data_IF_383567464909
#
_entry.id   IF_383567464909
#
_cell.length_a   1.000
_cell.length_b   1.000
_cell.length_c   1.000
_cell.angle_alpha   90.00
_cell.angle_beta   90.00
_cell.angle_gamma   90.00
#
_symmetry.space_group_name_H-M   'P 1'
#
loop_
_entity.id
_entity.type
_entity.pdbx_description
1 polymer ?
#
# COMPACT_ATOMS: atom_id res chain seq x y z
N UNK A 1 14.41 11.59 19.49
CA UNK A 1 15.00 11.33 18.24
C UNK A 1 14.05 12.65 17.58
N UNK A 2 14.67 14.09 17.40
CA UNK A 2 14.11 15.24 15.99
C UNK A 2 14.84 15.03 15.29
N UNK A 3 14.40 15.94 14.29
CA UNK A 3 15.13 16.43 13.52
C UNK A 3 16.66 17.24 13.91
N UNK A 4 16.87 18.07 14.85
CA UNK A 4 17.74 18.36 15.41
C UNK A 4 18.69 17.47 15.87
N UNK A 5 18.50 16.28 16.03
CA UNK A 5 19.04 15.47 16.77
C UNK A 5 19.67 14.11 16.00
N UNK A 6 18.74 14.21 14.67
CA UNK A 6 19.11 13.16 13.76
C UNK A 6 20.28 13.89 12.77
N UNK A 7 20.07 15.07 12.40
CA UNK A 7 20.67 15.63 11.26
C UNK A 7 22.04 16.40 11.82
N UNK A 8 21.91 16.77 12.99
CA UNK A 8 23.21 17.49 13.66
C UNK A 8 24.17 16.33 14.48
N UNK A 9 23.70 15.34 14.59
CA UNK A 9 24.84 14.51 15.87
C UNK A 9 24.42 13.20 14.80
N UNK A 10 23.76 12.37 14.97
CA UNK A 10 23.22 10.78 14.69
C UNK A 10 23.94 10.59 13.61
N UNK A 11 23.52 11.41 12.79
CA UNK A 11 24.45 10.92 11.18
C UNK A 11 25.84 11.58 11.11
N UNK A 12 26.22 12.14 11.87
CA UNK A 12 27.40 12.33 11.83
C UNK A 12 29.00 11.80 12.63
N UNK A 13 28.36 11.09 13.66
CA UNK A 13 28.84 10.13 14.57
C UNK A 13 28.90 8.66 13.99
N UNK A 14 30.38 7.95 14.10
CA UNK A 14 30.56 6.80 14.01
C UNK A 14 29.87 5.80 15.35
N UNK A 15 28.44 5.55 16.06
CA UNK A 15 28.39 4.96 16.93
C UNK A 15 26.61 5.01 16.99
N UNK A 16 26.00 4.47 17.97
CA UNK A 16 24.71 4.53 18.68
C UNK A 16 25.04 5.91 19.97
N UNK A 17 24.11 6.80 19.42
CA UNK A 17 23.92 8.03 20.59
C UNK A 17 22.62 7.40 21.86
N UNK A 18 23.34 6.97 22.78
CA UNK A 18 22.02 7.19 23.99
C UNK A 18 21.53 8.14 24.41
N UNK A 19 20.51 8.46 24.01
CA UNK A 19 18.97 9.88 24.04
C UNK A 19 19.66 10.87 23.70
N UNK A 20 19.76 11.10 22.50
CA UNK A 20 20.07 12.55 21.78
C UNK A 20 19.31 13.38 21.84
N UNK A 21 18.09 13.95 22.47
CA UNK A 21 17.36 14.54 22.60
C UNK A 21 18.07 15.47 23.75
N UNK A 22 18.85 14.35 24.91
CA UNK A 22 19.39 15.15 26.24
C UNK A 22 20.45 16.76 25.78
N UNK A 23 21.38 16.29 24.51
CA UNK A 23 22.45 16.98 24.72
C UNK A 23 21.91 18.19 23.37
N UNK A 24 20.77 18.77 23.38
CA UNK A 24 20.25 19.62 22.18
C UNK A 24 18.92 20.23 23.45
N UNK A 25 18.68 19.54 24.72
CA UNK A 25 17.60 20.13 25.64
C UNK A 25 17.92 21.52 26.26
N UNK A 26 17.32 22.55 26.29
CA UNK A 26 18.55 23.85 27.29
C UNK A 26 18.27 23.61 28.50
N UNK A 27 17.15 22.90 29.24
CA UNK A 27 17.28 22.37 30.52
C UNK A 27 18.26 21.75 31.06
N UNK A 28 19.02 21.45 31.03
CA UNK A 28 20.10 20.37 30.90
C UNK A 28 21.54 20.86 30.90
N UNK A 29 22.02 21.73 31.74
CA UNK A 29 23.12 22.40 32.57
C UNK A 29 24.22 21.69 31.90
N UNK A 30 24.37 20.66 31.85
CA UNK A 30 25.73 20.19 31.98
C UNK A 30 25.57 19.42 30.25
N UNK A 31 24.54 19.68 29.23
CA UNK A 31 24.35 18.85 27.86
C UNK A 31 25.80 19.43 26.81
N UNK A 32 26.38 20.80 26.72
CA UNK A 32 27.44 20.53 26.72
C UNK A 32 28.68 19.93 26.64
N UNK A 33 29.53 19.99 27.93
CA UNK A 33 30.00 19.06 28.48
C UNK A 33 30.06 17.26 28.04
N UNK A 34 28.84 16.99 28.55
CA UNK A 34 28.27 15.70 27.92
C UNK A 34 28.65 15.29 26.24
N UNK A 35 28.09 16.39 25.87
CA UNK A 35 27.94 16.20 24.50
C UNK A 35 29.99 16.43 23.61
N UNK A 36 30.49 17.60 24.42
CA UNK A 36 31.99 17.43 23.79
C UNK A 36 32.38 15.44 24.59
N UNK A 37 32.30 15.43 25.40
CA UNK A 37 33.03 13.70 25.69
C UNK A 37 31.94 12.91 24.69
N UNK A 38 30.77 12.98 24.55
CA UNK A 38 30.40 11.85 22.86
C UNK A 38 30.81 12.17 21.71
N UNK A 39 31.40 13.92 21.45
CA UNK A 39 32.21 13.53 20.11
C UNK A 39 34.17 13.66 20.26
N UNK A 40 34.18 13.45 21.56
CA UNK A 40 35.33 13.09 21.88
C UNK A 40 36.17 11.38 21.79
N UNK A 41 34.64 10.98 22.35
CA UNK A 41 34.91 9.45 22.52
C UNK A 41 34.57 8.72 21.17
N UNK A 42 33.72 8.92 20.33
CA UNK A 42 32.58 8.87 18.82
C UNK A 42 33.21 9.62 17.58
N UNK A 43 34.18 10.28 17.66
CA UNK A 43 34.46 11.05 17.12
C UNK A 43 33.42 11.50 16.29
N UNK A 44 33.97 12.63 15.06
CA UNK A 44 32.50 13.57 14.57
C UNK A 44 33.71 13.67 12.99
N UNK A 45 32.60 13.90 12.17
CA UNK A 45 33.71 14.52 10.79
C UNK A 45 33.36 15.74 10.25
N UNK A 46 34.11 16.73 10.31
CA UNK A 46 33.56 17.58 9.56
C UNK A 46 33.70 17.53 7.73
N UNK A 47 32.35 17.76 6.84
CA UNK A 47 32.65 18.18 5.78
C UNK A 47 32.55 19.53 5.48
N UNK A 48 33.94 19.97 4.49
CA UNK A 48 33.92 20.95 3.80
C UNK A 48 33.38 20.53 2.64
N UNK A 49 32.34 21.17 2.63
CA UNK A 49 31.53 21.12 1.07
C UNK A 49 32.14 22.11 0.15
N UNK A 50 33.10 21.72 -0.66
CA UNK A 50 33.75 22.57 -1.65
C UNK A 50 32.51 22.16 -3.00
N UNK A 51 31.62 22.83 -3.28
CA UNK A 51 30.07 23.05 -3.64
C UNK A 51 30.76 23.14 -5.74
N UNK A 52 32.22 23.71 -5.66
CA UNK A 52 32.94 24.19 -6.65
C UNK A 52 33.41 22.67 -7.50
N UNK A 53 33.22 21.33 -6.85
CA UNK A 53 33.79 19.89 -7.35
C UNK A 53 33.51 19.82 -8.84
N UNK A 54 33.78 19.05 -9.53
CA UNK A 54 33.53 18.51 -10.82
C UNK A 54 32.32 18.55 -10.88
N UNK A 55 31.10 19.02 -11.69
CA UNK A 55 29.98 17.71 -11.91
C UNK A 55 30.03 16.39 -12.23
N UNK A 56 29.55 15.87 -11.22
CA UNK A 56 29.40 14.78 -10.82
C UNK A 56 28.85 13.70 -12.53
N UNK A 57 30.12 13.33 -13.28
CA UNK A 57 29.48 13.11 -14.18
C UNK A 57 29.41 11.30 -14.60
N UNK A 58 29.05 11.23 -13.36
CA UNK A 58 28.78 9.67 -13.20
C UNK A 58 27.26 9.33 -13.23
N UNK A 59 27.05 8.63 -14.15
CA UNK A 59 25.79 7.54 -14.22
C UNK A 59 24.70 7.63 -12.88
N UNK A 60 23.71 7.48 -12.84
CA UNK A 60 23.11 7.62 -11.55
C UNK A 60 23.24 6.43 -11.02
N UNK A 61 23.78 6.61 -10.25
CA UNK A 61 23.91 4.95 -9.10
C UNK A 61 22.71 4.12 -8.81
N UNK A 62 21.76 5.50 -8.03
CA UNK A 62 20.11 5.14 -7.77
C UNK A 62 19.92 5.90 -8.77
N UNK A 63 18.36 5.49 -9.10
CA UNK A 63 17.25 6.40 -9.88
C UNK A 63 15.84 6.33 -8.99
N UNK A 64 15.15 7.07 -9.30
CA UNK A 64 14.18 6.90 -8.70
C UNK A 64 12.78 6.90 -10.16
N UNK A 65 13.17 7.22 -11.09
CA UNK A 65 12.83 6.21 -12.46
C UNK A 65 12.67 4.63 -12.21
N UNK A 66 11.55 3.86 -13.01
CA UNK A 66 11.57 2.58 -13.60
C UNK A 66 12.18 2.36 -15.25
N UNK A 67 12.66 2.10 -15.44
CA UNK A 67 13.77 1.53 -16.53
C UNK A 67 13.47 0.14 -17.03
N UNK A 68 13.49 -0.26 -17.87
CA UNK A 68 13.34 -1.46 -18.51
C UNK A 68 13.59 -1.33 -20.54
N UNK A 69 13.16 -2.91 -20.45
CA UNK A 69 13.46 -3.39 -22.20
C UNK A 69 12.55 -4.17 -22.65
N UNK A 70 11.74 -3.72 -23.52
CA UNK A 70 10.71 -4.73 -24.48
C UNK A 70 11.59 -5.31 -25.33
N UNK A 71 11.58 -6.77 -25.17
CA UNK A 71 12.06 -7.46 -26.06
C UNK A 71 11.24 -8.19 -26.76
N UNK A 72 11.05 -8.66 -28.44
CA UNK A 72 10.21 -9.21 -29.06
C UNK A 72 10.88 -10.82 -29.42
N UNK A 73 10.13 -11.81 -29.09
CA UNK A 73 10.81 -12.99 -29.20
C UNK A 73 10.88 -13.96 -30.76
N UNK A 74 10.66 -13.11 -31.77
CA UNK A 74 10.05 -13.48 -32.99
C UNK A 74 11.18 -13.04 -34.15
N UNK A 75 12.37 -13.93 -33.96
CA UNK A 75 13.62 -13.22 -35.00
C UNK A 75 13.48 -13.26 -36.22
N UNK A 76 12.02 -13.68 -37.08
CA UNK A 76 11.93 -13.32 -38.15
C UNK A 76 11.22 -11.89 -38.29
N UNK A 77 10.16 -11.47 -37.86
CA UNK A 77 9.65 -10.00 -37.42
C UNK A 77 10.65 -9.16 -36.62
N UNK A 78 11.41 -9.51 -35.71
CA UNK A 78 12.30 -8.41 -35.22
C UNK A 78 13.04 -6.85 -36.31
N UNK A 79 13.22 -8.09 -37.27
CA UNK A 79 13.94 -7.52 -38.37
C UNK A 79 13.24 -6.13 -39.38
N UNK A 80 11.62 -6.70 -39.34
CA UNK A 80 10.16 -5.51 -39.86
C UNK A 80 10.16 -4.31 -39.07
N UNK A 81 10.85 -4.05 -38.54
CA UNK A 81 10.07 -2.87 -37.31
C UNK A 81 11.19 -2.35 -36.75
N UNK A 82 12.59 -3.11 -36.80
CA UNK A 82 13.63 -2.11 -36.36
C UNK A 82 13.84 -0.52 -36.62
N UNK A 83 12.68 -0.28 -35.60
CA UNK A 83 12.83 1.54 -35.94
C UNK A 83 11.16 1.85 -35.32
N UNK A 84 10.40 1.25 -35.52
CA UNK A 84 8.91 1.71 -34.83
C UNK A 84 9.11 1.63 -32.96
N UNK A 85 8.36 2.90 -32.92
CA UNK A 85 8.21 2.90 -31.38
C UNK A 85 6.62 1.98 -31.07
N UNK A 86 7.36 1.19 -29.88
CA UNK A 86 6.45 0.36 -29.70
C UNK A 86 5.63 0.79 -28.26
N UNK A 87 3.91 0.71 -28.30
CA UNK A 87 3.47 1.27 -27.24
C UNK A 87 3.31 -0.19 -25.67
N UNK A 88 3.96 0.64 -24.52
CA UNK A 88 3.74 -0.43 -23.09
C UNK A 88 2.33 0.67 -22.68
N UNK A 89 1.43 -0.08 -21.95
CA UNK A 89 0.30 0.63 -21.02
C UNK A 89 0.67 0.82 -19.72
N UNK A 90 0.84 1.50 -19.08
CA UNK A 90 1.61 1.15 -17.58
C UNK A 90 0.42 1.79 -16.99
N UNK A 91 0.27 0.78 -15.76
CA UNK A 91 -1.65 0.99 -14.99
C UNK A 91 -0.74 1.21 -13.35
N UNK A 92 -1.39 1.81 -12.46
CA UNK A 92 -1.63 1.78 -10.89
C UNK A 92 -1.84 1.09 -10.63
N UNK A 93 -1.60 0.68 -9.12
CA UNK A 93 -2.58 -0.20 -8.08
C UNK A 93 -4.47 0.35 -7.82
N UNK A 94 -4.56 1.58 -7.82
CA UNK A 94 -5.60 2.18 -8.13
C UNK A 94 -6.32 1.90 -9.30
N UNK A 95 -6.19 1.40 -10.84
CA UNK A 95 -6.21 1.15 -11.98
C UNK A 95 -6.76 2.50 -12.89
N UNK A 96 -5.85 3.73 -12.56
CA UNK A 96 -5.66 4.82 -13.41
C UNK A 96 -4.21 4.07 -14.40
N UNK A 97 -4.08 4.68 -15.70
CA UNK A 97 -3.40 4.22 -16.60
C UNK A 97 -2.48 5.48 -17.45
N UNK A 98 -1.45 5.26 -18.03
CA UNK A 98 -0.73 6.31 -19.10
C UNK A 98 -0.30 4.81 -19.94
N UNK A 99 -0.01 5.51 -20.93
CA UNK A 99 0.92 5.52 -21.94
C UNK A 99 2.18 6.02 -22.56
N UNK A 100 3.04 4.44 -22.86
CA UNK A 100 4.59 4.88 -23.14
C UNK A 100 4.84 4.67 -24.55
N UNK A 101 5.59 5.44 -24.52
CA UNK A 101 6.66 4.64 -26.28
C UNK A 101 8.07 4.47 -25.95
N UNK A 102 8.14 3.39 -26.17
CA UNK A 102 9.63 3.09 -26.52
C UNK A 102 10.19 3.96 -27.15
N UNK A 103 12.06 3.41 -27.22
CA UNK A 103 12.56 4.06 -28.29
C UNK A 103 12.83 2.92 -29.43
N UNK A 104 13.54 3.00 -29.97
CA UNK A 104 13.75 2.20 -31.04
C UNK A 104 14.64 1.03 -31.05
N UNK A 105 15.42 1.18 -30.12
CA UNK A 105 15.54 -0.17 -29.09
C UNK A 105 14.42 -1.02 -27.99
N UNK A 106 13.34 -0.51 -27.80
CA UNK A 106 12.54 -0.83 -26.81
C UNK A 106 12.80 -0.88 -25.50
N UNK A 107 13.61 0.26 -25.29
CA UNK A 107 13.77 1.31 -23.93
C UNK A 107 12.67 1.87 -23.71
N UNK A 108 12.43 2.00 -22.69
CA UNK A 108 11.39 2.43 -21.80
C UNK A 108 11.62 3.13 -20.65
N UNK A 109 10.98 4.32 -20.00
CA UNK A 109 11.65 4.69 -18.69
C UNK A 109 10.48 5.35 -18.64
N UNK A 110 9.90 5.12 -16.82
CA UNK A 110 8.81 5.57 -16.27
C UNK A 110 8.98 6.87 -15.44
N UNK A 111 9.57 7.84 -15.76
CA UNK A 111 9.65 9.22 -15.02
C UNK A 111 8.99 9.23 -13.84
N UNK A 112 9.31 10.03 -12.36
CA UNK A 112 9.07 10.48 -11.62
C UNK A 112 7.66 10.93 -11.43
N UNK A 113 7.54 11.80 -12.34
CA UNK A 113 6.47 12.61 -12.43
C UNK A 113 4.98 11.19 -12.20
N UNK A 114 5.35 10.28 -13.55
CA UNK A 114 4.27 8.86 -14.11
C UNK A 114 4.35 8.09 -13.00
N UNK A 115 5.32 8.09 -11.95
CA UNK A 115 5.60 7.15 -10.73
C UNK A 115 4.79 8.08 -9.68
N UNK A 116 4.76 9.10 -9.50
CA UNK A 116 3.57 9.98 -8.22
C UNK A 116 2.19 10.04 -8.71
N UNK A 117 2.15 10.02 -10.21
CA UNK A 117 0.36 9.71 -10.45
C UNK A 117 0.05 8.26 -10.83
N UNK A 118 1.05 7.54 -10.77
CA UNK A 118 0.52 5.80 -10.24
C UNK A 118 1.24 5.47 -8.74
N UNK A 119 1.18 6.12 -8.07
CA UNK A 119 1.20 5.88 -6.98
C UNK A 119 0.32 4.80 -6.22
N UNK A 120 0.41 3.49 -5.57
CA UNK A 120 -0.66 2.84 -4.52
C UNK A 120 0.10 1.60 -4.93
N UNK A 121 1.53 1.37 -4.54
CA UNK A 121 2.84 0.28 -4.41
C UNK A 121 3.33 -0.15 -5.28
N UNK A 122 2.20 -0.81 -6.48
CA UNK A 122 2.69 -1.48 -7.66
C UNK A 122 2.48 -1.27 -8.72
N UNK A 123 3.40 -0.99 -10.01
CA UNK A 123 2.68 -0.52 -11.42
C UNK A 123 2.78 -2.11 -11.84
N UNK A 124 1.94 -2.00 -13.00
CA UNK A 124 1.50 -3.37 -13.68
C UNK A 124 1.99 -2.47 -15.46
N UNK A 125 2.47 -3.40 -15.99
CA UNK A 125 2.68 -3.30 -17.06
C UNK A 125 2.42 -4.03 -18.32
N UNK A 126 1.87 -3.14 -19.86
CA UNK A 126 1.22 -4.57 -20.45
C UNK A 126 1.77 -4.31 -21.98
N UNK A 127 3.10 -4.79 -22.79
CA UNK A 127 3.19 -4.48 -23.93
C UNK A 127 1.73 -4.30 -24.73
N UNK A 128 1.35 -3.35 -25.87
CA UNK A 128 0.35 -3.02 -26.31
C UNK A 128 0.92 -3.75 -28.15
N UNK A 129 1.73 -4.84 -27.96
CA UNK A 129 1.66 -6.11 -29.60
C UNK A 129 0.92 -6.76 -29.32
N UNK A 130 0.71 -7.51 -30.45
CA UNK A 130 0.12 -8.69 -30.56
C UNK A 130 0.35 -9.73 -30.13
N UNK A 131 0.12 -11.04 -29.64
CA UNK A 131 0.51 -11.92 -28.87
C UNK A 131 1.51 -12.68 -29.94
N UNK A 132 1.13 -12.47 -31.11
CA UNK A 132 1.68 -13.53 -32.10
C UNK A 132 3.59 -12.98 -31.77
N UNK A 133 3.37 -11.23 -31.27
CA UNK A 133 5.18 -11.43 -31.04
C UNK A 133 5.53 -11.53 -29.97
N UNK A 134 5.10 -12.14 -29.06
CA UNK A 134 5.22 -12.86 -27.52
C UNK A 134 6.55 -11.95 -27.32
N UNK A 135 5.91 -10.63 -26.86
CA UNK A 135 6.23 -9.66 -26.16
C UNK A 135 6.96 -9.79 -24.71
N UNK A 136 8.23 -9.87 -24.31
CA UNK A 136 8.62 -9.54 -22.58
C UNK A 136 9.29 -8.42 -22.14
N UNK A 137 9.16 -8.54 -21.47
CA UNK A 137 9.47 -7.40 -20.62
C UNK A 137 10.39 -7.91 -19.54
N UNK A 138 11.90 -7.01 -19.49
CA UNK A 138 12.65 -6.77 -18.43
C UNK A 138 12.74 -5.75 -17.84
N UNK A 139 12.37 -5.83 -16.63
CA UNK A 139 12.61 -3.99 -16.03
C UNK A 139 13.51 -4.59 -14.70
N UNK A 140 13.96 -2.89 -14.94
CA UNK A 140 15.26 -2.63 -13.99
C UNK A 140 14.79 -2.48 -12.66
N UNK A 141 14.74 -2.68 -11.84
CA UNK A 141 14.05 -2.07 -10.20
C UNK A 141 15.22 -2.11 -9.18
N UNK A 142 15.29 -1.03 -8.79
CA UNK A 142 16.42 -0.43 -8.06
C UNK A 142 15.72 -0.71 -6.40
N UNK A 143 14.57 -0.76 -6.61
CA UNK A 143 13.81 -0.68 -4.59
C UNK A 143 14.55 -1.95 -4.30
N UNK A 144 14.92 -3.38 -4.15
CA UNK A 144 16.02 -3.72 -3.58
C UNK A 144 17.25 -3.86 -3.25
N UNK A 145 17.96 -2.48 -4.09
CA UNK A 145 19.11 -2.11 -3.92
C UNK A 145 18.92 -0.83 -2.85
N UNK A 146 17.90 -0.50 -3.06
CA UNK A 146 17.56 0.40 -1.98
C UNK A 146 17.46 0.09 -0.58
N UNK A 147 16.26 -0.97 -0.38
CA UNK A 147 15.79 -1.71 0.44
C UNK A 147 16.91 -2.03 1.48
N UNK A 148 17.57 -2.96 0.95
CA UNK A 148 19.20 -3.70 1.16
C UNK A 148 20.00 -2.42 1.93
N UNK A 149 19.94 -0.99 1.66
CA UNK A 149 20.99 -0.35 2.27
C UNK A 149 20.82 0.58 2.96
N UNK A 150 19.03 0.21 3.25
CA UNK A 150 17.95 1.13 4.04
C UNK A 150 17.85 0.25 4.96
N UNK A 151 18.24 -1.37 5.58
CA UNK A 151 18.15 -2.51 6.84
C UNK A 151 19.70 -2.14 7.33
N UNK A 152 20.87 -1.64 6.34
CA UNK A 152 21.90 -1.86 7.25
C UNK A 152 22.24 -0.74 7.91
N UNK A 153 21.42 0.85 7.55
CA UNK A 153 22.06 2.05 8.47
C UNK A 153 21.40 2.43 9.65
N UNK A 154 20.23 1.77 10.86
CA UNK A 154 19.02 1.94 11.31
C UNK A 154 19.19 0.93 11.88
N UNK A 155 20.17 0.80 13.25
CA UNK A 155 20.03 0.28 14.59
C UNK A 155 19.26 1.21 15.28
N UNK A 156 17.41 0.55 15.19
CA UNK A 156 16.56 1.65 15.93
C UNK A 156 16.66 2.08 17.09
N UNK A 157 16.52 3.24 17.11
CA UNK A 157 16.90 3.71 18.41
C UNK A 157 14.78 4.72 18.19
N UNK A 158 14.08 3.12 18.78
CA UNK A 158 12.45 4.00 18.83
C UNK A 158 12.78 5.26 20.46
N UNK A 159 12.25 6.70 20.02
CA UNK A 159 12.38 7.16 21.00
C UNK A 159 11.24 6.95 22.37
N UNK A 160 11.89 6.14 22.90
CA UNK A 160 10.81 5.50 24.29
C UNK A 160 11.11 7.09 24.87
N UNK A 161 10.16 8.01 24.93
CA UNK A 161 10.07 9.51 25.88
C UNK A 161 9.62 9.03 26.87
N UNK A 162 10.52 8.17 27.66
CA UNK A 162 10.32 8.45 29.43
C UNK A 162 10.22 9.58 29.77
N UNK A 163 9.00 10.05 29.83
CA UNK A 163 8.14 11.24 30.73
C UNK A 163 8.84 11.03 32.21
N UNK A 164 9.49 11.18 32.33
CA UNK A 164 9.54 11.65 33.93
C UNK A 164 8.62 11.26 34.53
N UNK A 165 7.33 10.80 34.87
CA UNK A 165 6.05 10.96 35.60
C UNK A 165 5.96 11.89 36.47
N UNK A 166 5.80 12.79 36.07
CA UNK A 166 5.30 13.83 37.26
C UNK A 166 4.20 12.91 37.94
N UNK A 167 4.28 12.63 39.40
CA UNK A 167 3.17 12.00 39.58
C UNK A 167 2.23 13.16 40.31
N UNK A 168 1.57 13.02 39.02
CA UNK A 168 0.06 13.03 39.31
C UNK A 168 -0.73 12.19 38.84
N UNK A 169 -1.78 11.48 40.15
CA UNK A 169 -2.39 10.50 39.37
C UNK A 169 -3.33 11.02 38.58
N UNK A 170 -2.86 10.30 37.64
CA UNK A 170 -3.72 10.21 36.33
C UNK A 170 -5.18 9.57 36.67
N UNK A 171 -6.25 9.83 37.12
CA UNK A 171 -7.26 9.06 36.92
C UNK A 171 -7.55 9.06 35.59
N UNK A 172 -7.51 7.92 35.57
CA UNK A 172 -7.59 6.69 33.75
C UNK A 172 -9.11 6.92 34.22
N UNK A 173 -9.98 7.96 34.31
CA UNK A 173 -10.92 7.98 33.89
C UNK A 173 -11.56 7.11 32.67
N UNK A 174 -12.75 5.53 33.05
CA UNK A 174 -12.86 5.27 31.17
C UNK A 174 -13.68 6.15 30.52
N UNK A 175 -13.13 5.77 29.24
CA UNK A 175 -14.12 6.57 28.69
C UNK A 175 -15.95 5.70 28.56
N UNK A 176 -16.35 6.05 29.53
CA UNK A 176 -17.89 5.90 29.27
C UNK A 176 -18.81 6.43 28.38
N UNK A 177 -19.42 5.84 26.84
CA UNK A 177 -20.10 6.32 26.28
C UNK A 177 -21.85 6.46 27.28
N UNK A 178 -22.86 6.89 26.94
CA UNK A 178 -24.07 7.26 27.95
C UNK A 178 -24.68 6.09 27.13
N UNK A 179 -24.18 5.19 26.18
CA UNK A 179 -25.12 4.29 25.42
C UNK A 179 -24.22 2.80 25.69
N UNK A 180 -24.82 1.51 25.72
CA UNK A 180 -24.35 0.61 26.50
C UNK A 180 -23.05 -0.29 25.27
N UNK A 181 -21.98 0.84 24.96
CA UNK A 181 -20.72 0.48 23.87
C UNK A 181 -19.57 -0.28 24.65
N UNK A 182 -19.55 -1.17 24.34
CA UNK A 182 -17.95 -1.48 25.68
C UNK A 182 -16.87 -1.59 24.74
N UNK A 183 -15.90 -0.56 24.64
CA UNK A 183 -14.85 0.36 24.09
C UNK A 183 -13.53 -0.88 24.75
N UNK A 184 -13.23 -1.66 23.65
CA UNK A 184 -12.04 -2.50 24.02
C UNK A 184 -10.94 -1.94 23.84
N UNK A 185 -9.91 -1.94 24.94
CA UNK A 185 -8.19 -1.13 25.46
C UNK A 185 -7.19 -1.99 24.34
N UNK A 186 -7.38 -3.23 23.91
CA UNK A 186 -6.37 -3.37 23.28
C UNK A 186 -7.05 -4.69 22.07
N UNK A 187 -6.13 -4.50 20.83
CA UNK A 187 -6.75 -5.67 19.86
C UNK A 187 -5.72 -6.12 19.57
N UNK A 188 -5.70 -7.44 19.88
CA UNK A 188 -3.88 -8.14 19.28
C UNK A 188 -4.49 -8.67 18.55
N UNK A 189 -3.94 -8.60 17.08
CA UNK A 189 -3.96 -9.51 15.41
C UNK A 189 -3.15 -10.65 16.12
N UNK A 190 -3.48 -11.79 16.40
CA UNK A 190 -3.32 -12.81 16.60
C UNK A 190 -3.25 -13.47 15.25
N UNK A 191 -3.25 -13.54 14.08
CA UNK A 191 -2.80 -14.05 12.63
C UNK A 191 -3.41 -13.37 11.67
N UNK A 192 -2.42 -12.91 10.77
CA UNK A 192 -3.24 -12.73 9.22
C UNK A 192 -3.83 -13.86 8.73
N UNK A 193 -4.77 -13.99 8.49
CA UNK A 193 -5.12 -15.05 7.48
C UNK A 193 -4.43 -14.51 6.30
N UNK A 194 -4.40 -15.78 5.41
CA UNK A 194 -3.15 -15.69 4.08
C UNK A 194 -4.29 -15.27 3.14
N UNK A 195 -4.92 -14.42 3.04
CA UNK A 195 -5.77 -13.38 1.89
C UNK A 195 -4.40 -13.06 1.70
N UNK A 196 -3.69 -13.07 0.15
CA UNK A 196 -2.91 -12.32 0.06
C UNK A 196 -3.71 -10.79 -0.51
N UNK A 197 -2.93 -9.98 0.12
CA UNK A 197 -3.57 -8.74 0.72
C UNK A 197 -3.15 -8.05 -1.15
N UNK A 198 -4.31 -8.12 -1.83
CA UNK A 198 -4.26 -7.53 -3.14
C UNK A 198 -4.76 -6.22 -3.30
N UNK A 199 -4.26 -5.05 -3.71
CA UNK A 199 -4.82 -3.93 -4.58
C UNK A 199 -5.96 -4.08 -5.23
N UNK A 200 -6.43 -3.04 -5.66
CA UNK A 200 -7.69 -2.92 -5.94
C UNK A 200 -7.67 -3.38 -7.77
N UNK A 201 -6.45 -3.22 -7.94
CA UNK A 201 -6.06 -3.60 -10.08
C UNK A 201 -6.15 -5.06 -9.57
N UNK A 202 -5.10 -5.49 -8.77
CA UNK A 202 -5.37 -7.20 -9.13
C UNK A 202 -7.02 -7.71 -8.48
N UNK A 203 -7.58 -7.25 -7.65
CA UNK A 203 -9.19 -7.21 -7.35
C UNK A 203 -9.87 -7.05 -8.23
N UNK A 204 -9.95 -6.56 -9.46
CA UNK A 204 -10.69 -5.86 -10.56
C UNK A 204 -10.04 -7.09 -12.01
N UNK A 205 -8.93 -7.59 -11.81
CA UNK A 205 -8.62 -8.68 -12.66
C UNK A 205 -9.06 -9.79 -11.76
N UNK A 206 -8.80 -10.14 -11.07
CA UNK A 206 -9.59 -11.46 -10.30
C UNK A 206 -11.19 -11.39 -10.36
N UNK A 207 -11.45 -10.37 -10.20
CA UNK A 207 -13.47 -10.20 -10.40
C UNK A 207 -13.68 -10.41 -11.78
N UNK A 208 -12.67 -9.97 -13.45
CA UNK A 208 -13.04 -10.09 -14.71
C UNK A 208 -13.09 -11.43 -14.96
N UNK A 209 -11.70 -12.10 -14.50
CA UNK A 209 -11.59 -13.58 -14.84
C UNK A 209 -12.39 -14.19 -14.21
N UNK A 210 -13.25 -14.15 -13.00
CA UNK A 210 -14.44 -14.50 -12.80
C UNK A 210 -15.63 -14.60 -13.37
N UNK A 211 -15.70 -13.45 -14.23
CA UNK A 211 -16.83 -12.79 -14.89
C UNK A 211 -17.17 -13.62 -16.54
N UNK A 212 -15.46 -14.14 -16.72
CA UNK A 212 -15.53 -14.58 -18.11
C UNK A 212 -15.49 -16.06 -18.06
N UNK A 213 -15.96 -16.46 -17.11
CA UNK A 213 -16.81 -17.72 -17.05
C UNK A 213 -17.80 -17.73 -17.82
N UNK A 214 -17.38 -18.40 -19.01
CA UNK A 214 -18.41 -18.63 -20.23
C UNK A 214 -19.10 -20.10 -20.25
N UNK A 215 -18.20 -21.04 -19.54
CA UNK A 215 -18.81 -22.28 -19.20
C UNK A 215 -20.05 -23.22 -18.36
N UNK A 216 -19.30 -22.64 -16.43
CA UNK A 216 -20.57 -22.31 -15.63
C UNK A 216 -21.47 -21.21 -15.85
N UNK A 217 -22.59 -22.03 -15.62
CA UNK A 217 -23.97 -21.32 -15.19
C UNK A 217 -24.99 -22.39 -14.67
N UNK A 218 -26.07 -21.41 -13.81
CA UNK A 218 -27.26 -21.75 -13.53
C UNK A 218 -28.51 -22.00 -14.35
N UNK A 219 -28.94 -23.09 -14.57
CA UNK A 219 -30.14 -22.83 -15.59
C UNK A 219 -30.84 -22.67 -14.61
N UNK A 220 -32.52 -22.28 -15.13
CA UNK A 220 -33.62 -21.67 -15.06
C UNK A 220 -33.86 -22.16 -14.04
N UNK A 221 -33.94 -23.78 -13.82
CA UNK A 221 -34.90 -24.81 -12.97
C UNK A 221 -33.27 -24.86 -11.74
N UNK A 222 -33.02 -23.84 -11.32
CA UNK A 222 -31.43 -23.94 -10.62
C UNK A 222 -30.56 -25.09 -10.12
N UNK A 223 -30.48 -25.34 -11.41
CA UNK A 223 -29.02 -26.38 -11.22
C UNK A 223 -28.22 -25.73 -11.79
N UNK A 224 -26.76 -25.89 -11.28
CA UNK A 224 -25.37 -25.74 -11.61
C UNK A 224 -24.88 -26.72 -12.80
N UNK A 225 -24.62 -26.23 -13.73
CA UNK A 225 -23.86 -27.09 -14.79
C UNK A 225 -22.34 -26.80 -14.96
N UNK A 226 -21.72 -27.25 -15.33
CA UNK A 226 -20.41 -27.55 -16.07
C UNK A 226 -18.99 -26.71 -15.07
N UNK A 227 -19.39 -27.48 -13.65
CA UNK A 227 -19.16 -26.55 -12.51
C UNK A 227 -17.48 -27.91 -11.95
N UNK A 228 -18.26 -29.25 -12.62
CA UNK A 228 -17.07 -30.73 -12.36
C UNK A 228 -17.64 -31.48 -13.92
N UNK A 229 -16.74 -32.47 -14.08
CA UNK A 229 -16.80 -32.78 -15.08
C UNK A 229 -17.80 -33.48 -15.05
N UNK A 230 -18.32 -33.64 -16.30
CA UNK A 230 -19.52 -34.67 -16.71
C UNK A 230 -20.72 -34.19 -15.76
N UNK A 231 -20.98 -33.24 -15.32
CA UNK A 231 -21.98 -32.56 -14.69
C UNK A 231 -22.32 -31.25 -15.30
N UNK A 232 -22.57 -31.74 -16.38
CA UNK A 232 -23.39 -31.00 -17.66
C UNK A 232 -24.95 -30.68 -17.83
N UNK A 233 -25.69 -31.15 -17.44
CA UNK A 233 -27.41 -31.93 -17.91
C UNK A 233 -28.01 -31.73 -16.55
N UNK A 234 -29.58 -31.12 -16.31
CA UNK A 234 -30.03 -31.32 -15.20
C UNK A 234 -31.06 -32.54 -15.84
N UNK A 235 -32.04 -32.69 -14.80
CA UNK A 235 -33.65 -33.79 -15.09
C UNK A 235 -34.30 -33.23 -15.81
N UNK A 236 -34.67 -34.45 -16.91
CA UNK A 236 -36.10 -34.42 -17.87
C UNK A 236 -37.41 -34.15 -17.10
N UNK A 237 -37.49 -34.50 -16.17
CA UNK A 237 -38.77 -34.07 -15.37
C UNK A 237 -39.55 -33.13 -14.63
N UNK A 238 -37.73 -32.04 -14.87
CA UNK A 238 -38.27 -30.53 -14.24
C UNK A 238 -38.58 -29.71 -16.11
N UNK A 239 -39.21 -30.06 -16.61
CA UNK A 239 -39.30 -29.32 -17.88
C UNK A 239 -38.71 -27.63 -17.61
N UNK A 240 -37.82 -26.91 -17.61
CA UNK A 240 -37.74 -26.24 -18.08
C UNK A 240 -38.60 -25.32 -18.62
N UNK A 241 -39.76 -25.14 -18.37
CA UNK A 241 -40.94 -24.31 -19.23
C UNK A 241 -40.25 -22.73 -19.61
N UNK A 242 -39.32 -22.35 -19.23
CA UNK A 242 -38.48 -21.12 -19.55
C UNK A 242 -37.48 -21.61 -20.31
N UNK A 243 -37.22 -20.93 -21.94
CA UNK A 243 -36.63 -20.97 -22.48
C UNK A 243 -34.59 -20.95 -22.35
N UNK A 244 -34.04 -21.39 -22.68
CA UNK A 244 -32.74 -21.62 -23.12
C UNK A 244 -31.72 -20.23 -22.48
N UNK A 245 -32.25 -19.29 -22.54
CA UNK A 245 -32.24 -18.18 -22.34
C UNK A 245 -31.66 -17.53 -20.85
N UNK A 246 -32.68 -18.10 -19.96
CA UNK A 246 -32.38 -17.76 -18.91
C UNK A 246 -31.33 -18.30 -18.47
N UNK A 247 -30.49 -18.03 -18.72
CA UNK A 247 -29.01 -18.35 -17.93
C UNK A 247 -28.73 -17.61 -16.89
N UNK A 248 -28.28 -17.78 -15.90
CA UNK A 248 -27.62 -16.85 -14.48
C UNK A 248 -26.41 -17.18 -13.98
N UNK A 249 -25.51 -16.59 -13.35
CA UNK A 249 -24.31 -16.70 -13.22
C UNK A 249 -24.22 -17.22 -11.83
N UNK A 250 -23.70 -17.98 -11.56
CA UNK A 250 -23.92 -18.77 -10.07
C UNK A 250 -23.13 -17.59 -8.95
N UNK A 251 -23.85 -17.63 -7.93
CA UNK A 251 -23.49 -16.47 -6.93
C UNK A 251 -22.53 -17.44 -5.56
N UNK A 252 -21.28 -16.65 -5.40
CA UNK A 252 -20.34 -16.98 -4.55
C UNK A 252 -20.77 -17.44 -3.44
N UNK A 253 -20.76 -18.74 -2.86
CA UNK A 253 -20.84 -19.25 -1.25
C UNK A 253 -22.58 -19.96 -1.27
N UNK A 254 -23.17 -19.78 -2.15
CA UNK A 254 -24.49 -20.25 -2.33
C UNK A 254 -24.41 -21.61 -3.03
N UNK A 255 -25.33 -22.67 -2.59
CA UNK A 255 -25.46 -23.99 -2.46
C UNK A 255 -26.63 -24.37 -4.09
N UNK A 256 -25.90 -25.16 -4.87
CA UNK A 256 -26.99 -25.59 -6.12
C UNK A 256 -26.44 -27.59 -5.91
N UNK A 257 -27.45 -27.63 -6.70
CA UNK A 257 -27.78 -29.19 -7.26
C UNK A 257 -27.04 -29.37 -8.26
N UNK A 258 -26.17 -30.75 -8.50
CA UNK A 258 -25.39 -30.83 -9.61
C UNK A 258 -25.55 -32.40 -10.00
N UNK A 259 -25.80 -32.93 -11.38
CA UNK A 259 -26.16 -33.93 -11.44
C UNK A 259 -25.18 -34.54 -12.04
N UNK A 260 -24.79 -36.06 -12.54
CA UNK A 260 -24.11 -36.22 -13.65
C UNK A 260 -24.77 -37.63 -14.20
N UNK A 261 -24.85 -37.53 -15.51
CA UNK A 261 -25.89 -38.32 -16.53
C UNK A 261 -24.80 -39.50 -17.08
N UNK A 262 -25.45 -40.81 -17.38
CA UNK A 262 -24.78 -41.47 -18.23
C UNK A 262 -25.74 -41.82 -19.79
N UNK A 263 -25.00 -41.55 -20.69
CA UNK A 263 -25.57 -41.62 -22.27
C UNK A 263 -25.87 -42.88 -22.64
N UNK A 264 -27.29 -44.00 -22.60
CA UNK A 264 -27.47 -45.18 -22.76
C UNK A 264 -27.79 -45.18 -24.06
N UNK A 265 -27.21 -44.02 -25.06
CA UNK A 265 -27.72 -43.83 -26.73
C UNK A 265 -28.85 -43.51 -27.21
N UNK A 266 -29.00 -42.57 -28.18
CA UNK A 266 -29.95 -41.73 -29.09
C UNK A 266 -29.89 -40.65 -27.45
N UNK A 267 -31.88 -39.84 -27.64
CA UNK A 267 -32.03 -39.58 -26.12
C UNK A 267 -32.21 -39.86 -24.81
N UNK A 268 -31.37 -40.99 -24.95
CA UNK A 268 -31.31 -41.72 -23.48
C UNK A 268 -30.86 -41.78 -22.49
N UNK A 269 -30.92 -40.94 -21.05
CA UNK A 269 -30.21 -40.33 -19.88
C UNK A 269 -30.25 -41.41 -18.52
N UNK A 270 -29.43 -41.45 -17.99
CA UNK A 270 -29.91 -42.37 -16.11
C UNK A 270 -28.92 -41.06 -15.44
N UNK A 271 -29.59 -40.85 -14.61
CA UNK A 271 -29.10 -40.31 -13.40
C UNK A 271 -27.54 -41.39 -13.11
N UNK A 272 -26.83 -40.94 -12.74
CA UNK A 272 -25.79 -41.23 -12.13
C UNK A 272 -25.22 -40.95 -10.82
N UNK A 273 -25.30 -39.55 -10.96
CA UNK A 273 -24.95 -39.02 -9.45
C UNK A 273 -25.58 -38.01 -9.35
N UNK A 274 -26.09 -37.90 -7.95
CA UNK A 274 -26.36 -36.35 -7.63
C UNK A 274 -25.97 -35.52 -6.07
N UNK A 275 -25.44 -34.30 -6.43
CA UNK A 275 -25.06 -33.60 -5.07
C UNK A 275 -25.27 -32.36 -5.22
N UNK A 276 -25.09 -31.86 -3.82
CA UNK A 276 -25.73 -30.81 -3.28
C UNK A 276 -24.05 -30.01 -2.84
N UNK A 277 -23.16 -28.32 -4.09
CA UNK A 277 -22.12 -28.33 -3.81
C UNK A 277 -22.28 -26.71 -3.55
N UNK A 278 -21.53 -26.19 -2.54
CA UNK A 278 -21.64 -25.15 -2.65
C UNK A 278 -20.27 -24.55 -3.45
N UNK A 279 -21.30 -23.26 -4.54
CA UNK A 279 -20.46 -22.93 -5.11
C UNK A 279 -18.86 -22.00 -5.00
N UNK A 280 -18.13 -22.49 -5.61
CA UNK A 280 -16.81 -21.47 -5.28
C UNK A 280 -16.27 -21.19 -6.35
N UNK A 281 -15.96 -20.39 -7.28
CA UNK A 281 -15.24 -19.74 -8.38
C UNK A 281 -13.84 -20.33 -8.11
N UNK A 282 -13.18 -20.44 -8.96
CA UNK A 282 -11.62 -20.72 -8.98
C UNK A 282 -10.80 -19.37 -8.69
N UNK A 283 -9.83 -19.70 -7.86
CA UNK A 283 -8.78 -19.03 -6.83
C UNK A 283 -7.84 -19.04 -8.03
N UNK A 284 -7.52 -17.73 -8.29
CA UNK A 284 -6.07 -17.50 -9.39
C UNK A 284 -4.93 -17.15 -8.57
N UNK A 285 -4.28 -17.60 -8.35
CA UNK A 285 -2.93 -17.21 -8.03
C UNK A 285 -2.49 -15.41 -8.54
N UNK A 286 -1.88 -14.56 -8.27
CA UNK A 286 -1.50 -13.63 -8.67
C UNK A 286 -0.13 -13.86 -10.18
N UNK A 287 -0.12 -14.17 -10.23
CA UNK A 287 1.33 -14.79 -11.07
C UNK A 287 0.39 -15.26 -12.02
N UNK A 288 -0.68 -15.98 -12.01
CA UNK A 288 -1.65 -16.78 -12.80
C UNK A 288 -2.33 -15.84 -13.54
N UNK A 289 -3.60 -14.45 -12.51
CA UNK A 289 -3.82 -13.33 -12.93
C UNK A 289 -2.86 -12.44 -14.14
N UNK A 290 -1.82 -12.21 -13.81
CA UNK A 290 -0.91 -11.34 -14.61
C UNK A 290 -0.47 -12.66 -15.88
N UNK A 291 -0.66 -13.23 -15.95
CA UNK A 291 0.25 -13.96 -17.12
C UNK A 291 -1.19 -14.24 -17.75
N UNK A 292 -2.24 -14.35 -17.75
CA UNK A 292 -3.29 -14.20 -18.43
C UNK A 292 -4.26 -13.09 -19.18
N UNK A 293 -3.60 -12.00 -18.78
CA UNK A 293 -3.70 -10.81 -18.75
C UNK A 293 -2.26 -10.49 -19.47
N UNK A 294 -1.44 -10.96 -19.84
CA UNK A 294 -0.11 -10.78 -20.46
C UNK A 294 0.65 -9.41 -19.27
N UNK A 295 0.79 -8.94 -17.87
CA UNK A 295 1.43 -7.87 -17.31
C UNK A 295 2.10 -8.65 -16.71
N UNK A 296 3.16 -7.49 -16.77
CA UNK A 296 4.58 -7.26 -15.65
C UNK A 296 3.98 -6.23 -14.47
N UNK A 297 4.84 -7.10 -13.47
CA UNK A 297 4.35 -6.05 -12.23
C UNK A 297 6.00 -5.91 -11.53
N UNK A 298 6.13 -4.58 -11.33
CA UNK A 298 7.60 -3.67 -10.30
C UNK A 298 6.52 -3.22 -9.23
N UNK A 299 7.64 -2.82 -8.22
CA UNK A 299 7.27 -1.70 -7.29
C UNK A 299 6.92 -0.94 -7.54
N UNK A 300 5.97 0.62 -7.28
CA UNK A 300 5.84 1.61 -7.18
C UNK A 300 5.92 2.61 -6.01
N UNK A 301 5.90 4.08 -6.31
CA UNK A 301 5.74 4.81 -4.92
C UNK A 301 4.42 4.57 -4.25
N UNK A 302 4.36 4.61 -2.94
CA UNK A 302 3.69 4.23 -1.76
C UNK A 302 2.50 5.05 -2.57
N UNK A 303 1.47 4.27 -2.31
CA UNK A 303 0.26 5.07 -1.84
C UNK A 303 0.68 6.43 -0.51
N UNK A 304 0.01 8.01 -0.87
CA UNK A 304 0.13 8.96 0.06
C UNK A 304 -0.70 7.92 1.33
N UNK A 305 -0.47 8.08 2.35
CA UNK A 305 -0.95 7.69 3.91
C UNK A 305 -1.16 9.09 4.29
N UNK A 306 -2.55 9.53 4.35
CA UNK A 306 -2.89 10.52 4.79
C UNK A 306 -2.92 10.02 6.36
N UNK A 307 -3.32 10.85 7.76
CA UNK A 307 -3.54 10.37 8.84
C UNK A 307 -5.11 10.58 9.04
N UNK A 308 -6.02 10.12 9.60
CA UNK A 308 -7.13 10.08 9.69
C UNK A 308 -7.45 11.43 10.71
N UNK A 309 -7.99 11.94 10.17
CA UNK A 309 -9.42 13.72 10.76
C UNK A 309 -10.14 13.07 10.88
N UNK A 310 -11.14 13.25 11.74
CA UNK A 310 -12.94 12.65 11.80
C UNK A 310 -13.38 14.44 11.15
N UNK A 311 -14.71 14.46 10.81
CA UNK A 311 -15.09 15.12 10.16
C UNK A 311 -16.68 15.68 10.83
N UNK A 312 -17.08 16.97 10.74
CA UNK A 312 -18.08 16.68 11.26
C UNK A 312 -19.16 15.92 11.79
N UNK A 313 -19.58 15.15 10.77
CA UNK A 313 -20.30 13.66 10.79
C UNK A 313 -20.07 13.07 11.80
N UNK A 314 -18.43 12.53 11.77
CA UNK A 314 -17.58 11.65 12.74
C UNK A 314 -18.31 12.03 14.16
N UNK A 315 -17.74 13.42 14.41
CA UNK A 315 -17.92 13.94 15.77
C UNK A 315 -19.26 14.11 16.30
N UNK A 316 -20.78 14.09 15.43
CA UNK A 316 -21.63 13.78 16.05
C UNK A 316 -22.40 12.39 16.34
N UNK A 317 -21.70 11.55 16.22
CA UNK A 317 -21.93 10.34 16.18
C UNK A 317 -21.89 9.96 17.78
N UNK A 318 -22.87 9.35 18.25
CA UNK A 318 -22.87 8.67 19.95
C UNK A 318 -21.67 8.23 20.38
N UNK A 319 -20.89 7.81 19.36
CA UNK A 319 -19.62 7.06 19.73
C UNK A 319 -18.51 7.59 20.37
N UNK A 320 -17.91 7.23 21.23
CA UNK A 320 -16.70 8.28 22.12
C UNK A 320 -15.70 8.10 21.17
N UNK A 321 -15.09 9.17 21.12
CA UNK A 321 -14.17 9.54 20.25
C UNK A 321 -12.58 9.11 21.34
N UNK A 322 -11.90 7.53 21.00
CA UNK A 322 -10.66 7.49 21.63
C UNK A 322 -9.22 7.46 21.47
N UNK A 323 -9.17 8.22 20.45
CA UNK A 323 -7.77 8.82 19.30
C UNK A 323 -7.16 9.27 20.07
N UNK A 324 -5.52 8.45 20.22
CA UNK A 324 -4.35 9.11 20.86
C UNK A 324 -3.94 10.03 20.40
N UNK A 325 -4.42 10.20 18.59
CA UNK A 325 -3.71 11.03 17.85
C UNK A 325 -4.28 12.22 17.51
N UNK A 326 -4.38 13.05 17.38
CA UNK A 326 -5.58 14.16 17.35
C UNK A 326 -5.25 14.81 16.19
N UNK A 327 -3.58 15.41 15.36
CA UNK A 327 -3.11 15.79 14.48
C UNK A 327 -2.09 15.22 13.60
N UNK A 328 -1.97 15.02 12.63
CA UNK A 328 -0.74 14.80 12.36
C UNK A 328 -0.47 15.68 10.56
N UNK A 329 0.11 15.98 10.17
CA UNK A 329 0.54 16.52 8.69
C UNK A 329 1.84 16.59 8.89
N UNK A 330 2.53 15.71 7.38
CA UNK A 330 3.70 16.11 6.94
C UNK A 330 4.22 17.52 6.48
N UNK A 331 3.78 18.39 5.75
CA UNK A 331 3.39 19.37 4.94
C UNK A 331 2.69 20.34 5.83
N UNK A 332 3.07 21.37 6.26
CA UNK A 332 2.39 22.46 6.90
C UNK A 332 3.79 23.92 5.75
N UNK A 333 3.01 24.52 5.72
CA UNK A 333 3.40 25.95 5.07
C UNK A 333 3.47 27.07 5.35
N UNK A 334 4.33 27.69 6.28
CA UNK A 334 4.06 29.01 6.84
C UNK A 334 3.74 30.26 5.89
N UNK A 335 3.36 31.56 6.21
CA UNK A 335 3.03 32.53 5.71
C UNK A 335 4.31 33.60 5.23
N UNK A 336 4.38 34.65 4.70
CA UNK A 336 5.38 35.61 5.03
C UNK A 336 5.63 36.13 6.02
N UNK A 337 4.91 35.72 7.20
CA UNK A 337 5.66 36.10 8.37
C UNK A 337 6.00 34.83 9.41
N UNK A 338 6.00 33.74 8.47
CA UNK A 338 6.83 32.37 9.38
C UNK A 338 5.42 31.94 10.11
N UNK A 339 4.08 32.54 10.00
CA UNK A 339 3.08 31.27 10.63
C UNK A 339 2.19 30.83 10.23
N UNK A 340 1.96 29.67 10.55
CA UNK A 340 1.10 28.77 10.12
C UNK A 340 -0.02 28.44 11.22
N UNK A 341 -1.35 28.15 10.67
CA UNK A 341 -2.58 28.01 11.43
C UNK A 341 -3.19 26.66 11.47
N UNK A 342 -3.21 26.07 12.24
CA UNK A 342 -3.60 24.01 12.04
C UNK A 342 -4.78 24.43 12.86
N UNK A 343 -5.92 23.28 12.60
CA UNK A 343 -7.46 23.23 13.39
C UNK A 343 -7.40 21.81 12.88
N UNK A 344 -7.96 21.23 14.30
CA UNK A 344 -8.11 19.75 14.55
C UNK A 344 -8.94 19.50 15.67
N UNK A 345 -9.81 18.27 15.46
CA UNK A 345 -10.77 17.91 16.72
C UNK A 345 -10.46 17.09 17.89
N UNK A 346 -10.57 17.69 19.15
CA UNK A 346 -10.32 16.92 20.10
C UNK A 346 -10.45 15.12 20.25
N UNK A 347 -10.05 14.75 20.53
CA UNK A 347 -10.81 13.03 21.41
C UNK A 347 -11.65 13.65 22.67
N UNK A 348 -11.99 12.58 22.95
CA UNK A 348 -13.33 11.98 24.72
C UNK A 348 -12.76 11.96 25.52
N UNK A 349 -11.30 11.63 25.27
CA UNK A 349 -9.83 11.19 26.81
C UNK A 349 -9.84 11.99 27.09
N UNK A 350 -9.87 12.04 28.70
CA UNK A 350 -9.20 13.03 29.40
C UNK A 350 -7.90 13.12 29.84
N UNK A 351 -7.12 13.74 28.93
CA UNK A 351 -5.16 13.84 29.17
C UNK A 351 -4.65 14.86 28.53
N UNK A 352 -3.49 14.82 29.04
CA UNK A 352 -2.63 15.80 28.46
C UNK A 352 -2.40 15.34 26.96
N UNK A 353 -1.90 16.12 26.16
CA UNK A 353 -1.20 16.27 24.37
C UNK A 353 -0.61 16.51 24.38
N UNK A 354 0.42 15.71 23.12
CA UNK A 354 1.76 16.73 22.80
C UNK A 354 1.57 17.01 21.56
N UNK A 355 2.04 18.81 21.95
CA UNK A 355 2.16 18.49 20.32
C UNK A 355 3.97 19.06 19.47
N UNK A 356 4.31 18.28 18.69
CA UNK A 356 5.64 18.22 18.19
C UNK A 356 5.81 18.96 16.76
N UNK A 357 6.29 20.07 16.63
CA UNK A 357 6.68 20.59 15.23
C UNK A 357 8.01 20.37 15.02
N UNK A 358 8.45 19.99 13.98
CA UNK A 358 10.06 19.92 13.29
C UNK A 358 9.58 19.96 11.76
N UNK A 359 10.62 21.24 11.43
CA UNK A 359 10.58 21.76 9.76
C UNK A 359 12.16 22.45 9.94
N UNK A 360 12.06 22.80 8.17
CA UNK A 360 13.42 23.48 7.73
C UNK A 360 12.95 24.76 7.07
N UNK A 361 13.52 25.51 7.35
CA UNK A 361 13.34 26.92 6.72
C UNK A 361 13.97 26.91 5.05
N UNK A 362 13.26 27.86 3.93
CA UNK A 362 14.00 27.98 2.89
C UNK A 362 15.51 28.66 2.62
N UNK A 363 16.11 28.53 3.64
CA UNK A 363 17.91 28.34 3.72
C UNK A 363 17.81 26.80 4.30
N UNK A 364 17.61 25.85 4.90
CA UNK A 364 18.04 25.03 5.33
C UNK A 364 18.35 24.87 6.40
N UNK A 365 17.67 26.02 7.83
CA UNK A 365 17.71 25.72 9.02
C UNK A 365 16.54 24.93 9.90
N UNK A 366 17.33 24.31 10.30
CA UNK A 366 16.32 23.02 10.98
C UNK A 366 15.56 23.69 12.40
N UNK A 367 14.41 23.46 12.61
CA UNK A 367 13.72 24.03 13.74
C UNK A 367 13.03 22.73 14.21
N UNK A 368 12.48 22.81 15.95
CA UNK A 368 11.84 21.60 16.23
C UNK A 368 11.64 22.45 17.30
N UNK A 369 10.42 22.29 17.52
CA UNK A 369 9.46 22.92 19.33
C UNK A 369 8.44 21.65 19.46
N UNK A 370 7.80 22.11 20.85
CA UNK A 370 7.22 20.93 21.72
C UNK A 370 6.22 21.89 22.77
N UNK A 371 4.79 21.82 22.37
CA UNK A 371 4.06 21.70 22.99
C UNK A 371 3.52 21.05 23.95
N UNK A 372 2.71 21.54 24.73
CA UNK A 372 1.58 20.54 25.79
C UNK A 372 0.33 21.37 25.83
N UNK A 373 -0.76 20.35 25.60
CA UNK A 373 -2.28 21.39 26.41
C UNK A 373 -3.22 19.78 27.00
N UNK A 374 -3.89 20.03 27.39
CA UNK A 374 -4.92 19.67 28.12
C UNK A 374 -6.20 19.70 27.82
N UNK A 375 -6.83 17.93 27.73
CA UNK A 375 -8.36 17.79 27.03
C UNK A 375 -9.18 17.35 28.22
N UNK A 376 -9.77 17.98 29.02
CA UNK A 376 -10.84 17.95 29.80
C UNK A 376 -12.69 17.81 29.24
N UNK A 377 -12.96 16.84 28.96
CA UNK A 377 -14.35 16.98 29.04
C UNK A 377 -15.14 17.56 30.23
N UNK A 378 -15.92 18.63 29.73
CA UNK A 378 -16.85 19.25 30.95
C UNK A 378 -18.22 18.50 30.93
N UNK A 379 -18.25 17.76 32.26
CA UNK A 379 -19.48 17.24 33.11
C UNK A 379 -20.37 18.06 32.91
N UNK A 380 -21.47 18.23 32.16
CA UNK A 380 -22.95 19.05 32.43
C UNK A 380 -23.67 18.38 33.41
#
# INVERSE_FOLDING_TARGET
MNILTHCYLSSQIRGAVHRPSYYFDERNKDRVQAMDLLLLTQGWRRYIWEFNGPVYQGEAFLSDDISGVQVTGGRKKSREKQGDKQLVQVTGAEGNSAFLWTDSVGHFTIDTNRMKELRGGYIYLKPMLSKEFKPELEIVDYFPVIDSVRRKKYPGHSVTVRTQAVKEEFVDMPVVSSDSIILLDEVVVSRKARRPFRDKFMGRLDSMTQMSMENVYVCGCSYLQNYKPGYDAHPWWKPCGEPSDKRTKPVEGKQYEIVKFKHLGGNAFSVIDRQTVTYHGPIYSEKELLRMNNLWRTKGYYALREFYQPDEVDMQLPIPDARNTLFCSPMVVTDEKGEATVSFYCSDINTGFIGMAEGVDGTGLLGSDKCEFRVIRKAN
#
